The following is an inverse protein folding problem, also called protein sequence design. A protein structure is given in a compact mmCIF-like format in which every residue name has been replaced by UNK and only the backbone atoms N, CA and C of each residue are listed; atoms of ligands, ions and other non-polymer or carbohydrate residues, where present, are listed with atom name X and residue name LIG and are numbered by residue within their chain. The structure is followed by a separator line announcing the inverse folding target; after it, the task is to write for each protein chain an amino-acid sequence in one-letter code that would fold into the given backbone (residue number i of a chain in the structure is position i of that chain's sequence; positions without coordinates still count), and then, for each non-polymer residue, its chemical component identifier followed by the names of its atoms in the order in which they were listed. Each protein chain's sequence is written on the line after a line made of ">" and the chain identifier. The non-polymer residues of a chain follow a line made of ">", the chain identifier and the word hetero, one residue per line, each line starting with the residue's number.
data_IF_866097132886
#
_entry.id   IF_866097132886
#
_cell.length_a   1.000
_cell.length_b   1.000
_cell.length_c   1.000
_cell.angle_alpha   90.00
_cell.angle_beta   90.00
_cell.angle_gamma   90.00
#
_symmetry.space_group_name_H-M   'P 1'
#
loop_
_entity.id
_entity.type
_entity.pdbx_description
1 polymer ?
#
# COMPACT_ATOMS: atom_id res chain seq x y z
N UNK A 1 -4.87 -22.27 -6.74
CA UNK A 1 -5.47 -21.29 -6.84
C UNK A 1 -4.00 -20.26 -8.25
N UNK A 2 -4.57 -19.38 -8.69
CA UNK A 2 -3.61 -18.40 -9.47
C UNK A 2 -3.79 -16.87 -8.81
N UNK A 3 -2.78 -16.70 -8.46
CA UNK A 3 -2.52 -14.80 -8.53
C UNK A 3 -1.50 -13.95 -9.64
N UNK A 4 -2.18 -13.36 -10.16
CA UNK A 4 -1.58 -12.44 -11.14
C UNK A 4 -1.58 -10.98 -10.28
N UNK A 5 -0.15 -10.37 -10.74
CA UNK A 5 0.44 -9.39 -9.96
C UNK A 5 0.66 -8.01 -10.89
N UNK A 6 -0.06 -7.45 -10.71
CA UNK A 6 0.05 -6.12 -11.94
C UNK A 6 0.46 -4.89 -11.34
N UNK A 7 2.61 -4.59 -12.02
CA UNK A 7 2.83 -4.08 -10.99
C UNK A 7 3.77 -4.78 -10.09
N UNK A 8 4.09 -6.43 -11.53
CA UNK A 8 4.88 -7.03 -10.95
C UNK A 8 6.48 -6.50 -10.49
N UNK A 9 6.70 -5.46 -10.90
CA UNK A 9 8.43 -5.35 -10.82
C UNK A 9 8.52 -3.94 -9.47
N UNK A 10 6.98 -4.33 -9.25
CA UNK A 10 7.58 -3.14 -7.57
C UNK A 10 8.07 -3.27 -6.82
N UNK A 11 8.61 -2.79 -6.15
CA UNK A 11 10.04 -2.87 -4.69
C UNK A 11 9.45 -3.67 -3.71
N UNK A 12 7.89 -3.77 -3.14
CA UNK A 12 7.39 -4.78 -2.51
C UNK A 12 6.34 -6.17 -2.86
N UNK A 13 6.91 -6.25 -3.87
CA UNK A 13 6.44 -7.64 -4.94
C UNK A 13 6.99 -8.49 -3.85
N UNK A 14 8.34 -8.63 -3.23
CA UNK A 14 9.06 -10.12 -2.82
C UNK A 14 7.92 -10.20 -1.53
N UNK A 15 7.66 -9.07 -0.85
CA UNK A 15 6.96 -9.37 0.53
C UNK A 15 5.32 -10.20 0.42
N UNK A 16 4.69 -9.68 -1.11
CA UNK A 16 3.48 -9.99 -1.40
C UNK A 16 3.84 -11.61 -1.60
N UNK A 17 4.81 -12.06 -2.58
CA UNK A 17 4.74 -13.47 -2.72
C UNK A 17 5.34 -14.01 -1.60
N UNK A 18 6.21 -13.51 -0.34
CA UNK A 18 6.04 -14.22 0.89
C UNK A 18 5.03 -14.79 0.83
N UNK A 19 4.23 -13.79 1.72
CA UNK A 19 2.98 -13.72 2.19
C UNK A 19 1.90 -14.52 2.28
N UNK A 20 1.87 -14.67 0.36
CA UNK A 20 1.09 -15.82 -0.65
C UNK A 20 1.21 -16.97 -0.61
N UNK A 21 3.09 -17.53 -0.24
CA UNK A 21 3.54 -18.82 -0.11
C UNK A 21 3.22 -19.52 1.53
N UNK A 22 3.20 -18.59 2.39
CA UNK A 22 3.03 -18.63 4.20
C UNK A 22 1.18 -19.02 4.10
N UNK A 23 0.53 -18.31 3.45
CA UNK A 23 -1.05 -18.23 3.66
C UNK A 23 -1.88 -18.92 3.22
N UNK A 24 -1.53 -20.06 2.23
CA UNK A 24 -2.36 -21.18 1.94
C UNK A 24 -2.37 -21.72 0.27
N UNK A 25 -3.69 -21.52 -0.64
CA UNK A 25 -3.81 -22.08 -1.76
C UNK A 25 -3.59 -21.86 -2.85
N UNK A 26 -2.46 -20.67 -2.98
CA UNK A 26 -1.97 -19.98 -4.46
C UNK A 26 -0.64 -21.11 -4.70
N UNK A 27 -1.20 -21.77 -5.52
CA UNK A 27 0.25 -22.23 -6.07
C UNK A 27 1.14 -21.89 -7.56
N UNK A 28 -0.04 -20.47 -7.90
CA UNK A 28 0.83 -19.96 -9.35
C UNK A 28 0.70 -18.49 -9.21
N UNK A 29 1.80 -17.69 -9.25
CA UNK A 29 1.82 -16.39 -9.43
C UNK A 29 2.74 -15.82 -10.56
N UNK A 30 1.85 -15.12 -11.53
CA UNK A 30 2.31 -14.40 -12.59
C UNK A 30 2.58 -13.03 -11.99
N UNK A 31 3.58 -12.57 -12.45
CA UNK A 31 3.95 -11.17 -11.66
C UNK A 31 3.99 -10.76 -13.32
N UNK A 32 3.36 -9.13 -13.29
CA UNK A 32 3.26 -8.44 -14.70
C UNK A 32 3.54 -7.25 -14.66
N UNK A 33 4.12 -6.44 -15.71
CA UNK A 33 4.62 -5.11 -15.80
C UNK A 33 4.95 -4.80 -16.95
N UNK A 34 5.16 -3.79 -17.57
CA UNK A 34 5.66 -3.16 -18.58
C UNK A 34 7.05 -2.50 -18.47
N UNK A 35 7.64 -2.56 -17.66
CA UNK A 35 8.85 -2.45 -17.50
C UNK A 35 9.79 -3.86 -17.69
N UNK A 36 9.90 -4.28 -18.61
CA UNK A 36 10.56 -5.61 -18.78
C UNK A 36 12.47 -5.82 -17.90
N UNK A 37 12.86 -4.86 -17.77
CA UNK A 37 13.65 -4.57 -17.14
C UNK A 37 13.93 -4.67 -15.72
N UNK A 38 13.02 -4.22 -15.05
CA UNK A 38 12.60 -4.14 -13.45
C UNK A 38 12.12 -5.54 -13.66
N UNK A 39 10.98 -6.12 -14.24
CA UNK A 39 10.59 -7.05 -14.01
C UNK A 39 11.46 -8.47 -13.61
N UNK A 40 12.41 -8.61 -14.67
CA UNK A 40 13.35 -9.33 -14.73
C UNK A 40 14.36 -9.26 -13.33
N UNK A 41 14.84 -8.01 -12.77
CA UNK A 41 15.47 -7.59 -11.50
C UNK A 41 14.42 -8.13 -10.54
N UNK A 42 13.15 -8.30 -10.63
CA UNK A 42 12.11 -8.80 -9.28
C UNK A 42 12.08 -9.98 -9.47
N UNK A 43 12.27 -10.38 -10.70
CA UNK A 43 12.01 -12.39 -10.89
C UNK A 43 13.23 -12.79 -9.91
N UNK A 44 14.36 -12.48 -10.01
CA UNK A 44 15.85 -12.91 -9.94
C UNK A 44 15.93 -12.52 -8.33
N UNK A 45 15.25 -11.41 -7.41
CA UNK A 45 14.98 -11.41 -6.36
C UNK A 45 14.14 -12.75 -5.45
N UNK A 46 13.04 -12.65 -6.21
CA UNK A 46 11.91 -13.55 -6.03
C UNK A 46 12.66 -15.46 -5.91
N UNK A 47 13.21 -15.49 -7.47
CA UNK A 47 13.92 -16.84 -7.46
C UNK A 47 15.64 -17.04 -6.21
N UNK A 48 15.33 -16.18 -5.77
CA UNK A 48 16.93 -15.88 -4.76
C UNK A 48 15.60 -16.07 -3.15
N UNK A 49 14.70 -16.03 -3.45
CA UNK A 49 13.97 -16.33 -1.93
C UNK A 49 13.69 -18.03 -1.59
N UNK A 50 13.85 -18.38 -0.10
CA UNK A 50 13.22 -19.74 -0.04
C UNK A 50 11.54 -19.67 -0.02
N UNK A 51 10.96 -20.15 -0.80
CA UNK A 51 9.55 -20.48 -1.40
C UNK A 51 9.59 -21.68 -1.22
N UNK A 52 8.17 -21.89 -0.84
CA UNK A 52 7.15 -23.98 -0.48
C UNK A 52 7.74 -24.40 -1.92
N UNK A 53 8.13 -25.00 -2.56
CA UNK A 53 8.75 -25.87 -3.27
C UNK A 53 7.18 -25.89 -4.62
N UNK A 54 6.21 -25.88 -3.91
CA UNK A 54 5.02 -26.12 -4.18
C UNK A 54 4.29 -24.79 -5.27
N UNK A 55 5.01 -23.48 -5.13
CA UNK A 55 4.67 -22.10 -4.90
C UNK A 55 5.24 -21.97 -6.52
N UNK A 56 4.59 -22.21 -7.90
CA UNK A 56 5.48 -21.51 -9.24
C UNK A 56 5.72 -19.94 -9.39
N UNK A 57 6.13 -19.24 -9.79
CA UNK A 57 6.17 -17.68 -9.56
C UNK A 57 6.58 -17.96 -11.15
N UNK A 58 6.19 -16.54 -12.03
CA UNK A 58 6.42 -16.45 -13.35
C UNK A 58 6.30 -15.17 -13.58
N UNK A 59 6.71 -14.52 -14.93
CA UNK A 59 6.51 -13.13 -15.22
C UNK A 59 6.46 -13.04 -16.83
N UNK A 60 5.62 -12.30 -17.00
CA UNK A 60 4.84 -11.94 -18.32
C UNK A 60 4.71 -9.92 -18.49
N UNK A 61 5.53 -9.99 -19.87
CA UNK A 61 5.12 -8.48 -20.34
C UNK A 61 3.23 -8.30 -21.36
N UNK A 62 2.81 -9.39 -20.97
CA UNK A 62 1.41 -9.48 -21.97
C UNK A 62 0.48 -9.56 -20.57
N UNK A 63 -0.51 -9.20 -20.18
CA UNK A 63 -1.30 -8.96 -19.06
C UNK A 63 -2.71 -9.90 -19.49
N UNK A 64 -2.89 -10.07 -20.61
CA UNK A 64 -4.12 -11.09 -21.28
C UNK A 64 -3.98 -12.08 -21.28
N UNK A 65 -2.40 -12.70 -21.51
CA UNK A 65 -2.11 -13.83 -21.46
C UNK A 65 -1.99 -14.15 -20.34
N UNK A 66 -1.32 -13.54 -18.94
CA UNK A 66 -1.26 -13.49 -17.53
C UNK A 66 -2.60 -13.97 -17.28
N UNK A 67 -3.46 -13.44 -17.39
CA UNK A 67 -4.46 -13.44 -17.15
C UNK A 67 -6.13 -14.56 -17.16
N UNK A 68 -5.47 -15.87 -17.98
CA UNK A 68 -6.34 -16.58 -18.51
C UNK A 68 -6.04 -17.48 -17.35
N UNK A 69 -7.45 -17.95 -16.57
CA UNK A 69 -7.38 -18.93 -15.13
C UNK A 69 -6.84 -18.29 -14.24
N UNK A 70 -6.89 -16.91 -13.94
CA UNK A 70 -6.76 -16.33 -12.48
C UNK A 70 -7.72 -16.37 -11.46
N UNK A 71 -7.52 -17.02 -10.46
CA UNK A 71 -8.31 -16.46 -9.19
C UNK A 71 -8.94 -15.68 -8.45
N UNK A 72 -7.39 -14.52 -8.83
CA UNK A 72 -7.15 -13.21 -8.15
C UNK A 72 -6.31 -12.67 -9.30
N UNK A 73 -6.33 -11.14 -8.86
CA UNK A 73 -5.76 -10.60 -9.02
C UNK A 73 -5.47 -9.11 -8.54
N UNK A 74 -4.08 -8.95 -8.12
CA UNK A 74 -3.51 -7.74 -7.03
C UNK A 74 -2.55 -7.00 -8.40
N UNK A 75 -3.12 -5.67 -7.86
CA UNK A 75 -2.88 -4.40 -8.26
C UNK A 75 -2.51 -3.23 -7.76
N UNK A 76 -0.97 -3.20 -7.67
CA UNK A 76 -0.19 -2.03 -7.16
C UNK A 76 0.90 -1.31 -8.18
N UNK A 77 0.04 -0.61 -9.44
CA UNK A 77 1.19 0.33 -10.16
C UNK A 77 1.59 1.72 -9.91
N UNK A 78 2.22 2.36 -9.90
CA UNK A 78 2.34 3.16 -9.95
C UNK A 78 2.07 4.72 -11.24
N UNK A 79 1.30 5.14 -12.24
CA UNK A 79 1.49 5.69 -13.62
C UNK A 79 2.38 6.50 -13.62
N UNK A 80 3.54 6.76 -14.48
CA UNK A 80 4.31 7.55 -14.51
C UNK A 80 5.42 7.63 -13.41
N UNK A 81 5.48 6.43 -12.55
CA UNK A 81 6.96 5.95 -11.92
C UNK A 81 6.62 6.97 -10.67
N UNK A 82 7.82 7.11 -9.96
CA UNK A 82 8.38 7.62 -8.64
C UNK A 82 8.54 9.29 -9.10
N UNK A 83 8.86 9.52 -10.77
CA UNK A 83 9.28 10.91 -11.12
C UNK A 83 7.61 11.56 -11.14
N UNK A 84 6.91 11.25 -11.40
CA UNK A 84 4.99 11.79 -11.37
C UNK A 84 5.28 12.26 -9.89
N UNK A 85 5.07 11.79 -8.84
CA UNK A 85 4.94 11.50 -7.50
C UNK A 85 5.80 12.65 -7.55
N UNK A 86 6.98 13.05 -7.55
CA UNK A 86 8.15 13.64 -7.18
C UNK A 86 7.29 15.05 -7.85
N UNK A 87 6.95 14.98 -9.04
CA UNK A 87 6.47 16.21 -9.36
C UNK A 87 4.97 16.32 -9.33
N UNK A 88 4.37 15.48 -8.63
CA UNK A 88 2.81 15.76 -7.97
C UNK A 88 3.22 16.30 -6.66
N UNK A 89 4.09 15.83 -5.53
CA UNK A 89 4.42 17.20 -4.33
C UNK A 89 5.11 18.21 -4.19
N UNK A 90 6.17 18.29 -5.41
CA UNK A 90 6.55 19.62 -5.80
C UNK A 90 5.75 20.84 -6.16
N UNK A 91 4.76 20.47 -6.97
CA UNK A 91 4.01 21.78 -7.87
C UNK A 91 3.13 22.02 -6.79
N UNK A 92 2.27 21.23 -5.82
CA UNK A 92 1.69 21.11 -4.74
C UNK A 92 2.51 22.40 -3.70
N UNK A 93 3.75 21.72 -3.14
CA UNK A 93 4.58 22.52 -2.83
C UNK A 93 5.13 24.15 -2.74
N UNK A 94 5.47 24.29 -3.87
CA UNK A 94 5.08 25.10 -4.38
C UNK A 94 4.44 26.59 -4.90
N UNK A 95 3.16 25.97 -4.75
CA UNK A 95 1.55 26.88 -4.56
C UNK A 95 1.84 27.06 -2.88
N UNK A 96 2.35 26.51 -1.78
CA UNK A 96 2.16 26.51 -0.43
C UNK A 96 1.69 25.52 -0.19
N UNK A 97 0.80 25.09 -0.63
CA UNK A 97 -0.33 23.99 -0.14
C UNK A 97 0.43 22.17 -0.21
N UNK A 98 -0.24 21.83 0.28
CA UNK A 98 0.17 20.33 0.80
C UNK A 98 0.75 19.24 -0.55
N UNK A 99 2.11 19.04 -0.35
CA UNK A 99 2.41 18.01 -1.06
C UNK A 99 2.71 17.04 -1.07
N UNK A 100 0.87 15.70 -0.75
CA UNK A 100 1.27 14.62 -0.60
C UNK A 100 0.74 13.53 -1.76
N UNK A 101 1.10 12.07 -1.72
CA UNK A 101 0.70 11.62 -2.93
C UNK A 101 -0.40 10.83 -2.90
N UNK A 102 -1.28 11.03 -2.20
CA UNK A 102 -2.78 10.58 -2.16
C UNK A 102 -3.92 11.51 -1.26
N UNK A 103 -3.59 12.72 -0.39
CA UNK A 103 -4.01 13.93 -0.13
C UNK A 103 -3.97 15.25 -0.41
N UNK A 104 -4.84 15.72 -1.10
CA UNK A 104 -4.99 17.28 -1.01
C UNK A 104 -4.55 17.02 -2.88
N UNK A 105 -4.31 18.16 -3.43
CA UNK A 105 -3.59 18.35 -5.05
C UNK A 105 -3.02 17.27 -5.76
N UNK A 106 -1.80 16.57 -5.32
CA UNK A 106 -0.94 15.70 -5.13
C UNK A 106 -1.75 14.18 -5.90
N UNK A 107 -2.56 14.04 -4.29
CA UNK A 107 -4.03 12.88 -5.13
C UNK A 107 -4.81 12.82 -6.15
N UNK A 108 -4.92 14.09 -5.98
CA UNK A 108 -5.93 14.31 -7.50
C UNK A 108 -5.04 14.34 -8.54
N UNK A 109 -4.02 14.83 -8.46
CA UNK A 109 -3.16 14.66 -9.90
C UNK A 109 -2.67 13.35 -10.03
N UNK A 110 -2.55 12.39 -9.20
CA UNK A 110 -2.06 11.31 -8.87
C UNK A 110 -3.40 10.52 -10.14
N UNK A 111 -4.61 10.22 -8.95
CA UNK A 111 -5.82 10.24 -9.43
C UNK A 111 -6.21 9.83 -10.67
N UNK A 112 -5.96 11.41 -11.69
CA UNK A 112 -6.98 11.75 -12.57
C UNK A 112 -5.89 10.57 -13.96
N UNK A 113 -4.28 10.86 -13.40
CA UNK A 113 -3.34 9.65 -14.27
C UNK A 113 -3.59 8.63 -14.32
N UNK A 114 -4.14 8.20 -12.83
CA UNK A 114 -4.24 6.54 -12.66
C UNK A 114 -5.55 5.86 -13.25
N UNK A 115 -6.22 6.63 -13.03
CA UNK A 115 -8.08 5.90 -13.04
C UNK A 115 -7.96 5.58 -14.82
N UNK A 116 -7.76 6.37 -15.53
CA UNK A 116 -7.26 5.69 -17.47
C UNK A 116 -7.30 4.69 -17.57
N UNK A 117 -6.15 4.45 -17.16
CA UNK A 117 -4.81 3.37 -17.11
C UNK A 117 -5.69 1.69 -16.41
N UNK A 118 -6.16 2.15 -15.19
CA UNK A 118 -6.82 1.68 -14.07
C UNK A 118 -8.11 0.76 -14.80
N UNK A 119 -8.64 1.30 -15.11
CA UNK A 119 -10.07 1.22 -16.16
C UNK A 119 -9.70 0.04 -17.40
N UNK A 120 -8.81 0.48 -17.80
CA UNK A 120 -7.90 -0.26 -19.47
C UNK A 120 -7.81 -1.58 -18.68
N UNK A 121 -7.04 -1.93 -17.47
CA UNK A 121 -6.75 -2.92 -16.74
C UNK A 121 -8.06 -3.84 -16.42
N UNK A 122 -8.90 -2.65 -15.91
CA UNK A 122 -10.36 -3.97 -15.24
C UNK A 122 -11.46 -4.45 -16.71
N UNK A 123 -11.41 -3.41 -18.01
CA UNK A 123 -12.17 -4.11 -19.12
C UNK A 123 -11.00 -5.16 -19.44
N UNK A 124 -9.70 -5.53 -19.28
CA UNK A 124 -9.04 -6.81 -19.72
C UNK A 124 -9.43 -7.54 -19.07
N UNK A 125 -9.35 -7.70 -17.29
CA UNK A 125 -10.12 -8.63 -16.21
C UNK A 125 -11.20 -9.30 -16.61
N UNK A 126 -12.07 -8.26 -16.79
CA UNK A 126 -13.52 -8.49 -17.08
C UNK A 126 -13.57 -9.34 -18.48
N UNK A 127 -12.81 -9.17 -19.43
CA UNK A 127 -12.96 -9.91 -20.85
C UNK A 127 -12.37 -11.30 -20.44
N UNK A 128 -11.25 -11.38 -19.56
CA UNK A 128 -10.65 -12.57 -19.53
C UNK A 128 -10.79 -13.50 -18.38
N UNK A 129 -10.87 -12.92 -17.56
CA UNK A 129 -11.12 -13.95 -15.70
C UNK A 129 -12.07 -12.88 -15.13
N UNK A 130 -13.62 -12.75 -15.82
CA UNK A 130 -14.81 -12.34 -15.49
C UNK A 130 -14.78 -12.90 -14.29
N UNK A 131 -14.57 -13.81 -13.31
CA UNK A 131 -14.22 -14.24 -11.66
C UNK A 131 -13.38 -14.25 -11.20
N UNK A 132 -12.71 -14.00 -11.39
CA UNK A 132 -11.12 -12.90 -10.64
C UNK A 132 -11.71 -12.37 -9.46
N UNK A 133 -11.20 -12.49 -8.27
CA UNK A 133 -12.01 -11.08 -7.38
C UNK A 133 -10.20 -10.08 -7.53
N UNK A 134 -10.56 -8.88 -7.84
CA UNK A 134 -9.67 -7.92 -8.12
C UNK A 134 -9.21 -7.36 -6.95
N UNK A 135 -7.84 -7.03 -6.26
CA UNK A 135 -7.43 -6.57 -5.13
C UNK A 135 -6.83 -5.38 -5.22
N UNK A 136 -7.42 -4.30 -5.19
CA UNK A 136 -6.48 -3.04 -5.50
C UNK A 136 -5.72 -2.15 -4.37
N UNK A 137 -4.44 -2.31 -4.78
CA UNK A 137 -3.18 -1.63 -3.62
C UNK A 137 -3.00 -0.50 -4.24
N UNK A 138 -3.57 0.08 -5.32
CA UNK A 138 -2.91 0.91 -6.36
C UNK A 138 -3.57 2.13 -5.81
N UNK A 139 -2.65 3.53 -5.52
CA UNK A 139 -3.24 5.03 -4.63
C UNK A 139 -3.74 5.63 -5.90
N UNK A 140 -4.29 6.53 -5.71
CA UNK A 140 -5.21 6.89 -4.25
C UNK A 140 -6.54 5.66 -4.72
N UNK A 141 -6.12 4.69 -2.96
CA UNK A 141 -7.38 3.60 -3.06
C UNK A 141 -8.05 3.44 -3.09
N UNK A 142 -8.73 4.55 -2.67
CA UNK A 142 -10.45 4.55 -2.44
C UNK A 142 -10.95 5.50 -3.91
N UNK A 143 -10.35 6.00 -4.35
CA UNK A 143 -10.63 7.14 -5.03
C UNK A 143 -10.58 5.69 -6.92
N UNK A 144 -9.49 4.58 -6.98
CA UNK A 144 -9.17 3.93 -7.75
C UNK A 144 -10.29 2.86 -7.76
N UNK A 145 -10.46 2.37 -6.16
CA UNK A 145 -11.50 0.80 -6.15
C UNK A 145 -12.71 1.62 -6.76
N UNK A 146 -13.19 3.04 -6.30
CA UNK A 146 -14.63 3.27 -6.60
C UNK A 146 -14.46 3.15 -8.24
N UNK A 147 -13.78 3.83 -8.78
CA UNK A 147 -13.83 3.70 -10.55
C UNK A 147 -13.72 2.21 -11.25
N UNK A 148 -12.58 1.30 -10.58
CA UNK A 148 -13.19 -0.02 -10.61
C UNK A 148 -14.00 -0.70 -10.88
N UNK A 149 -15.10 -0.12 -9.47
CA UNK A 149 -16.54 -0.83 -9.45
C UNK A 149 -17.24 -0.17 -10.76
N UNK A 150 -16.82 0.47 -11.50
CA UNK A 150 -18.08 0.47 -12.23
C UNK A 150 -17.64 -0.21 -13.64
N UNK A 151 -16.49 -0.96 -13.53
CA UNK A 151 -16.49 -1.86 -14.76
C UNK A 151 -16.46 -3.27 -13.96
N UNK A 152 -16.02 -3.62 -12.62
CA UNK A 152 -15.93 -4.74 -12.33
C UNK A 152 -16.64 -5.27 -11.09
N UNK A 153 -17.85 -4.25 -11.22
CA UNK A 153 -18.81 -4.34 -10.08
C UNK A 153 -18.43 -4.93 -8.61
N UNK A 154 -19.19 -5.99 -7.60
CA UNK A 154 -18.85 -6.66 -6.28
C UNK A 154 -17.71 -7.15 -6.61
N UNK A 155 -16.56 -7.26 -7.07
CA UNK A 155 -15.58 -8.26 -7.26
C UNK A 155 -14.41 -7.36 -7.32
N UNK A 156 -14.53 -6.43 -6.88
CA UNK A 156 -13.54 -5.56 -6.64
C UNK A 156 -12.90 -5.10 -5.12
N UNK A 157 -11.96 -5.26 -4.75
CA UNK A 157 -12.02 -4.94 -3.02
C UNK A 157 -10.66 -4.02 -3.23
N UNK A 158 -10.66 -2.88 -2.21
CA UNK A 158 -9.58 -2.04 -2.04
C UNK A 158 -8.60 -2.51 -1.07
N UNK A 159 -7.71 -2.14 -0.62
CA UNK A 159 -7.20 -2.60 0.80
C UNK A 159 -5.78 -1.81 0.79
N UNK A 160 -5.33 -0.70 2.12
CA UNK A 160 -4.36 -0.68 2.59
C UNK A 160 -3.57 -0.86 4.14
N UNK A 161 -2.55 -1.04 4.34
CA UNK A 161 -1.95 -1.23 5.32
C UNK A 161 -2.02 -0.15 6.74
N UNK A 162 -2.32 0.58 6.39
CA UNK A 162 -2.30 1.74 7.52
C UNK A 162 -3.20 1.15 9.07
N UNK A 163 -4.88 0.98 8.47
CA UNK A 163 -5.23 0.33 9.36
C UNK A 163 -4.99 -0.50 10.04
N UNK A 164 -4.36 -2.02 9.09
CA UNK A 164 -4.25 -3.33 10.24
C UNK A 164 -3.04 -2.92 11.10
N UNK A 165 -1.79 -1.99 10.52
CA UNK A 165 -0.82 -1.29 11.18
C UNK A 165 -1.34 -0.59 12.27
N UNK A 166 -2.19 0.29 12.47
CA UNK A 166 -2.43 0.77 13.41
C UNK A 166 -3.01 0.27 14.86
N UNK A 167 -3.81 -0.83 14.23
CA UNK A 167 -4.39 -1.91 14.79
C UNK A 167 -3.22 -3.01 16.11
N UNK A 168 -2.30 -3.14 15.24
CA UNK A 168 -1.71 -3.57 15.56
C UNK A 168 -0.47 -2.97 16.92
N UNK A 169 -0.32 -2.07 16.35
CA UNK A 169 0.05 -0.78 17.53
C UNK A 169 -0.37 -0.97 18.51
N UNK A 170 -1.70 -0.60 18.46
CA UNK A 170 -2.09 -0.33 19.54
C UNK A 170 -2.99 -1.40 20.26
N UNK A 171 -2.53 -2.72 19.49
CA UNK A 171 -3.00 -4.34 20.13
C UNK A 171 -1.65 -4.22 21.35
N UNK A 172 -0.48 -4.25 20.22
CA UNK A 172 0.74 -4.22 20.70
C UNK A 172 0.95 -3.33 22.26
N UNK A 173 0.49 -2.11 22.49
CA UNK A 173 0.43 -1.21 23.53
C UNK A 173 -0.44 -1.86 24.56
N UNK A 174 -1.55 -2.11 24.50
CA UNK A 174 -1.96 -3.33 25.41
C UNK A 174 -1.55 -4.46 26.04
N UNK A 175 -0.90 -4.89 26.06
CA UNK A 175 -0.14 -6.69 25.61
C UNK A 175 -1.04 -7.16 25.14
N UNK A 176 -1.85 -7.20 24.43
CA UNK A 176 -2.72 -8.09 23.70
C UNK A 176 -1.82 -9.59 22.70
N UNK A 177 -0.46 -9.93 22.82
CA UNK A 177 0.00 -10.50 22.37
C UNK A 177 -0.22 -11.88 23.06
N UNK A 178 -0.95 -13.01 21.65
CA UNK A 178 -1.60 -14.12 22.02
C UNK A 178 -3.10 -14.39 22.65
N UNK A 179 -3.88 -12.97 22.77
CA UNK A 179 -5.19 -13.23 22.66
C UNK A 179 -5.75 -12.52 21.47
N UNK A 180 -7.31 -12.81 21.54
CA UNK A 180 -8.08 -12.56 20.52
C UNK A 180 -8.34 -11.19 20.37
N UNK A 181 -8.02 -10.35 19.44
CA UNK A 181 -8.29 -8.84 19.18
C UNK A 181 -9.34 -8.82 17.48
N UNK A 182 -10.28 -7.76 18.37
CA UNK A 182 -11.12 -7.76 17.27
C UNK A 182 -11.39 -6.09 17.52
N UNK A 183 -11.72 -5.19 16.52
CA UNK A 183 -11.66 -4.16 17.05
C UNK A 183 -12.76 -3.17 15.49
N UNK A 184 -13.16 -1.92 16.09
CA UNK A 184 -13.82 -1.11 15.13
C UNK A 184 -13.08 -0.40 14.27
N UNK A 185 -13.40 0.35 12.92
CA UNK A 185 -12.46 0.64 12.42
C UNK A 185 -13.31 1.71 11.67
N UNK A 186 -13.64 3.11 11.48
CA UNK A 186 -14.91 3.82 11.02
C UNK A 186 -13.67 4.71 9.69
N UNK A 187 -14.46 5.06 8.82
CA UNK A 187 -14.09 5.99 7.85
C UNK A 187 -13.94 5.54 6.41
N UNK A 188 -13.46 6.63 5.47
CA UNK A 188 -12.20 6.10 4.56
C UNK A 188 -11.27 5.92 4.20
N UNK A 189 -10.75 5.22 2.99
CA UNK A 189 -9.53 5.11 3.03
C UNK A 189 -8.46 6.43 3.11
N UNK A 190 -7.51 6.49 4.17
CA UNK A 190 -6.57 7.35 4.81
C UNK A 190 -7.14 8.66 5.43
N UNK A 191 -8.45 8.34 5.53
CA UNK A 191 -9.55 9.21 6.35
C UNK A 191 -10.56 8.43 7.74
N UNK A 192 -9.89 7.75 8.31
CA UNK A 192 -10.56 7.09 9.66
C UNK A 192 -9.83 6.90 10.27
N UNK A 193 -10.73 6.32 11.67
CA UNK A 193 -10.61 6.24 12.90
C UNK A 193 -10.57 4.77 13.84
N UNK A 194 -9.51 4.58 14.48
CA UNK A 194 -9.97 3.32 15.63
C UNK A 194 -10.53 3.52 16.63
N UNK A 195 -11.77 3.04 16.54
CA UNK A 195 -12.73 3.48 18.15
C UNK A 195 -12.99 2.38 18.73
N UNK A 196 -12.88 1.16 18.66
CA UNK A 196 -12.62 0.07 19.76
C UNK A 196 -11.77 -0.85 19.52
N UNK A 197 -11.37 -1.22 20.65
CA UNK A 197 -10.08 -2.29 20.67
C UNK A 197 -10.18 -3.39 21.52
N UNK A 198 -11.10 -4.51 20.95
CA UNK A 198 -11.21 -5.29 22.18
C UNK A 198 -10.49 -6.69 22.15
N UNK A 199 -9.73 -6.90 23.51
CA UNK A 199 -8.71 -7.70 24.06
C UNK A 199 -9.83 -8.68 24.56
N UNK A 200 -10.04 -10.00 24.16
CA UNK A 200 -10.64 -10.80 24.79
C UNK A 200 -12.66 -10.77 25.10
N UNK A 201 -12.97 -9.35 24.25
CA UNK A 201 -14.16 -9.18 24.39
C UNK A 201 -14.09 -7.81 25.50
N UNK A 202 -12.82 -7.53 26.31
CA UNK A 202 -13.15 -6.28 26.60
C UNK A 202 -12.39 -5.10 25.83
N UNK A 203 -13.70 -3.99 25.64
CA UNK A 203 -12.76 -2.59 25.11
C UNK A 203 -11.46 -2.05 25.87
N UNK A 204 -10.33 -1.99 25.06
CA UNK A 204 -9.04 -1.70 25.86
C UNK A 204 -8.54 -0.22 25.42
N UNK A 205 -9.27 0.41 24.40
CA UNK A 205 -9.03 1.25 24.08
C UNK A 205 -8.89 2.71 24.46
N UNK A 206 -10.04 2.75 25.70
CA UNK A 206 -10.18 3.40 26.78
C UNK A 206 -8.89 3.83 27.77
N UNK A 207 -8.51 2.23 28.04
CA UNK A 207 -7.51 2.71 29.10
C UNK A 207 -5.95 2.77 28.41
N UNK A 208 -5.88 3.02 27.07
CA UNK A 208 -4.78 3.00 26.37
C UNK A 208 -4.88 4.39 26.31
N UNK A 209 -5.55 5.39 25.79
CA UNK A 209 -5.76 6.76 25.34
C UNK A 209 -5.31 7.24 26.53
N UNK A 210 -6.14 6.54 27.93
CA UNK A 210 -5.86 6.88 29.32
C UNK A 210 -4.36 6.99 30.15
N UNK A 211 -3.87 6.16 29.24
CA UNK A 211 -2.07 5.91 30.17
C UNK A 211 -1.19 6.56 29.20
N UNK A 212 0.16 6.30 29.52
CA UNK A 212 1.25 7.24 29.17
C UNK A 212 1.67 6.38 28.17
N UNK A 213 1.28 5.15 27.54
CA UNK A 213 1.73 4.41 26.32
C UNK A 213 0.91 4.72 25.01
N UNK A 214 -0.04 5.63 25.40
CA UNK A 214 -0.51 6.19 23.96
C UNK A 214 0.94 7.12 23.51
N UNK A 215 1.93 7.55 23.74
CA UNK A 215 3.14 8.22 23.52
C UNK A 215 3.84 7.10 22.43
N UNK A 216 3.65 5.99 22.64
CA UNK A 216 4.42 5.14 21.81
C UNK A 216 3.89 4.88 20.72
N UNK A 217 2.32 5.32 20.92
CA UNK A 217 1.49 5.25 19.41
C UNK A 217 1.96 6.79 18.31
N UNK A 218 2.65 6.34 17.09
CA UNK A 218 3.20 7.72 16.30
C UNK A 218 1.73 8.22 16.11
N UNK A 219 0.95 7.78 15.52
CA UNK A 219 -0.19 8.69 15.34
C UNK A 219 -0.90 9.88 15.98
N UNK A 220 -1.04 9.03 17.23
CA UNK A 220 -1.18 9.72 18.39
C UNK A 220 -0.11 11.29 18.46
N UNK A 221 1.64 10.63 19.10
CA UNK A 221 2.04 11.87 18.85
C UNK A 221 1.63 12.68 17.34
N UNK A 222 1.57 12.66 16.09
CA UNK A 222 1.74 13.64 15.33
C UNK A 222 0.54 14.29 15.12
N UNK A 223 -0.75 13.97 15.68
CA UNK A 223 -2.18 14.79 16.12
C UNK A 223 -1.81 15.32 17.04
N UNK A 224 -1.32 14.78 18.25
CA UNK A 224 -1.28 15.83 20.17
C UNK A 224 -1.83 14.45 20.40
N UNK A 225 -1.23 14.49 22.31
CA UNK A 225 -2.05 13.16 22.84
C UNK A 225 -3.35 13.91 23.61
N UNK A 226 -3.52 15.03 24.01
CA UNK A 226 -4.59 15.63 24.22
C UNK A 226 -5.89 15.38 23.00
N UNK A 227 -5.07 16.16 22.01
CA UNK A 227 -6.29 16.17 21.25
C UNK A 227 -6.84 14.55 21.35
N UNK A 228 -6.04 13.31 20.86
CA UNK A 228 -6.49 11.88 20.93
C UNK A 228 -7.27 11.88 21.58
N UNK A 229 -6.95 11.74 22.98
CA UNK A 229 -7.68 11.79 24.27
C UNK A 229 -9.36 12.54 24.19
N UNK A 230 -9.21 13.41 24.17
CA UNK A 230 -10.40 14.32 23.79
C UNK A 230 -11.45 13.52 22.66
N UNK A 231 -10.95 13.57 21.35
CA UNK A 231 -11.62 12.71 20.67
C UNK A 231 -12.13 11.08 20.93
N UNK A 232 -10.98 10.10 21.70
CA UNK A 232 -11.66 9.15 22.66
C UNK A 232 -11.28 8.05 21.04
N UNK A 233 -10.62 8.16 20.76
CA UNK A 233 -10.29 6.97 19.28
C UNK A 233 -8.90 7.66 18.45
N UNK A 234 -7.96 6.61 18.42
CA UNK A 234 -6.88 6.62 17.69
C UNK A 234 -7.32 7.16 16.11
N UNK A 235 -6.55 8.41 15.66
CA UNK A 235 -6.95 8.58 14.27
C UNK A 235 -5.33 8.14 13.39
N UNK A 236 -5.87 7.35 11.95
CA UNK A 236 -4.85 7.48 10.82
C UNK A 236 -4.15 8.26 10.78
N UNK A 237 -2.32 7.97 10.80
CA UNK A 237 -1.98 8.44 10.34
C UNK A 237 -2.02 9.75 9.22
N UNK A 238 -2.50 9.58 8.22
CA UNK A 238 -3.32 10.70 7.27
C UNK A 238 -3.81 11.84 8.00
N UNK A 239 -4.31 11.20 8.84
CA UNK A 239 -5.27 12.45 9.45
C UNK A 239 -4.73 14.15 9.59
N UNK A 240 -2.90 13.40 10.13
CA UNK A 240 -2.14 14.41 10.43
C UNK A 240 -2.26 15.59 9.66
N UNK A 241 -2.40 14.98 8.21
CA UNK A 241 -2.64 15.92 6.55
C UNK A 241 -3.88 16.96 6.81
N UNK A 242 -5.10 16.43 7.49
CA UNK A 242 -6.37 17.68 7.61
C UNK A 242 -6.36 18.07 8.60
N UNK A 243 -5.93 17.51 10.13
CA UNK A 243 -6.19 18.22 11.42
C UNK A 243 -4.91 19.51 11.66
N UNK A 244 -3.59 18.99 11.14
CA UNK A 244 -2.54 19.93 11.07
C UNK A 244 -1.79 19.61 9.90
N UNK A 245 -2.97 20.60 9.27
CA UNK A 245 -2.62 21.20 7.85
C UNK A 245 -1.28 21.98 7.63
N UNK A 246 -1.07 22.69 8.37
CA UNK A 246 -0.23 23.73 7.96
C UNK A 246 1.39 23.42 9.00
N UNK A 247 1.27 22.86 9.61
CA UNK A 247 2.41 22.13 10.32
C UNK A 247 3.01 20.85 8.98
N UNK A 248 1.83 20.12 8.72
CA UNK A 248 2.69 19.14 7.75
C UNK A 248 2.56 19.97 6.25
N UNK A 249 2.32 20.68 6.04
CA UNK A 249 3.12 21.72 4.61
C UNK A 249 4.49 22.12 4.97
N UNK A 250 4.70 22.74 6.82
CA UNK A 250 5.91 23.13 6.84
C UNK A 250 6.80 22.17 6.78
N UNK A 251 6.81 20.98 7.81
CA UNK A 251 7.20 20.11 7.88
C UNK A 251 8.21 19.62 6.35
N UNK A 252 7.27 19.18 5.51
CA UNK A 252 7.77 18.61 4.37
C UNK A 252 8.19 19.45 3.52
N UNK A 253 7.90 21.29 3.46
CA UNK A 253 8.82 22.18 2.92
C UNK A 253 10.25 21.90 3.62
N UNK A 254 10.61 21.98 5.03
CA UNK A 254 11.51 21.91 6.15
C UNK A 254 12.15 20.84 5.45
N UNK A 255 12.00 19.34 5.52
CA UNK A 255 12.52 18.83 4.46
C UNK A 255 13.65 18.55 3.58
N UNK A 256 14.34 17.59 4.12
CA UNK A 256 16.08 18.08 2.71
C UNK A 256 15.43 17.13 1.51
N UNK A 257 14.49 16.54 2.23
CA UNK A 257 13.43 15.58 0.37
C UNK A 257 12.34 15.29 1.03
N UNK A 258 11.56 15.26 -0.33
CA UNK A 258 10.18 14.72 -0.08
C UNK A 258 9.86 13.35 -0.06
N UNK A 259 8.96 12.82 0.70
CA UNK A 259 8.94 11.38 0.18
C UNK A 259 8.94 10.85 -1.38
N UNK A 260 8.82 11.07 -1.75
CA UNK A 260 8.76 10.98 -3.23
C UNK A 260 10.27 10.94 -3.96
N UNK A 261 10.48 11.88 -3.49
CA UNK A 261 12.17 11.86 -3.37
C UNK A 261 13.22 10.99 -3.43
N UNK A 262 12.81 10.65 -1.32
CA UNK A 262 13.61 9.58 -0.99
C UNK A 262 13.68 8.10 -1.68
N UNK A 263 12.55 7.95 -2.31
CA UNK A 263 11.33 6.97 -2.64
C UNK A 263 12.48 6.37 -4.21
N UNK A 264 12.76 7.32 -5.01
CA UNK A 264 13.11 7.85 -6.13
C UNK A 264 14.18 7.06 -6.01
N UNK A 265 15.17 7.78 -5.25
CA UNK A 265 16.67 7.73 -5.13
C UNK A 265 16.41 6.13 -4.52
N UNK A 266 15.65 5.30 -3.70
CA UNK A 266 15.68 4.41 -2.71
C UNK A 266 16.16 3.36 -4.07
N UNK A 267 14.68 3.40 -5.06
CA UNK A 267 14.28 2.63 -5.98
C UNK A 267 15.11 2.57 -6.93
N UNK A 268 15.75 3.54 -7.31
CA UNK A 268 16.53 4.03 -8.68
C UNK A 268 18.00 2.97 -8.40
N UNK A 269 18.46 3.44 -7.07
CA UNK A 269 20.06 2.80 -6.51
C UNK A 269 20.02 1.21 -6.16
N UNK A 270 18.51 0.80 -6.16
CA UNK A 270 18.68 -0.85 -5.77
C UNK A 270 18.46 -1.44 -7.26
N UNK A 271 17.58 -0.76 -8.42
CA UNK A 271 17.38 -1.50 -9.69
C UNK A 271 18.55 -1.44 -10.21
N UNK A 272 19.48 -0.20 -10.25
CA UNK A 272 20.64 0.32 -10.93
C UNK A 272 22.05 -0.82 -10.78
N UNK A 273 21.78 -0.88 -8.91
CA UNK A 273 23.03 -2.15 -8.60
C UNK A 273 22.41 -3.46 -8.90
N UNK A 274 21.08 -4.05 -8.82
CA UNK A 274 20.68 -5.57 -8.91
C UNK A 274 20.65 -5.50 -10.37
N UNK A 275 20.50 -4.82 -11.62
CA UNK A 275 20.53 -4.92 -12.73
C UNK A 275 22.44 -5.14 -13.27
N UNK A 276 22.86 -5.11 -12.72
CA UNK A 276 24.82 -5.15 -12.88
C UNK A 276 25.00 -6.30 -12.63
N UNK A 277 24.59 -6.77 -10.77
CA UNK A 277 24.91 -8.17 -9.91
C UNK A 277 23.42 -8.75 -10.13
N UNK A 278 22.74 -9.47 -11.29
CA UNK A 278 21.62 -9.82 -10.85
C UNK A 278 21.67 -11.12 -9.75
N UNK A 279 22.68 -12.06 -9.53
CA UNK A 279 23.08 -13.36 -8.83
C UNK A 279 22.96 -12.11 -6.98
N UNK A 280 23.28 -11.04 -6.91
CA UNK A 280 22.79 -10.72 -5.68
C UNK A 280 21.62 -9.91 -5.48
N UNK A 281 20.81 -9.96 -6.51
CA UNK A 281 19.47 -9.41 -6.42
C UNK A 281 18.82 -9.39 -5.19
N UNK A 282 18.33 -10.53 -4.68
CA UNK A 282 17.47 -10.49 -2.82
C UNK A 282 18.48 -9.96 -2.02
N UNK A 283 20.12 -10.26 -1.97
CA UNK A 283 20.43 -9.32 -0.99
C UNK A 283 20.52 -8.21 -0.74
N UNK A 284 20.50 -7.38 -2.08
CA UNK A 284 20.59 -5.85 -2.20
C UNK A 284 19.40 -5.79 -2.30
N UNK A 285 17.91 -5.86 -1.92
CA UNK A 285 16.36 -6.08 -2.00
C UNK A 285 16.70 -5.80 -0.53
N UNK A 286 17.19 -7.14 0.32
CA UNK A 286 17.26 -6.76 1.98
C UNK A 286 18.01 -5.72 2.50
#
# INVERSE_FOLDING_TARGET
>A
MKLVVIGGAGFRVPQVVEAVAGAGPVDEVVLVDTDAGRLRTMLAVVDGMTLPGSLRVTASGDLAAALVGADFVFCAIRVGGTAARVADERVALELGVLGQETTGPGGLAYALRTIPVMLEIARTVRAVAPDAWFVNFTNPAGIITEALRTVLGDRVVGICDTPIGLMRRAAASVGAAGHRVSYDYVGLNHLGWLRTLEVDGVDRLPDLLASERLEEIEEARLVGLDWVRQLGALPNEYLFYYYCNREAVAAIRGASATRGEFLDAQQSGFYAAAAGEPGRALELWR
#
